data_IF_065613872014
#
_entry.id   IF_065613872014
#
_cell.length_a   1.000
_cell.length_b   1.000
_cell.length_c   1.000
_cell.angle_alpha   90.00
_cell.angle_beta   90.00
_cell.angle_gamma   90.00
#
_symmetry.space_group_name_H-M   'P 1'
#
loop_
_entity.id
_entity.type
_entity.pdbx_description
1 polymer ?
#
# COMPACT_ATOMS: atom_id res chain seq x y z
N UNK A 1 -4.51 16.52 4.33
CA UNK A 1 -4.25 15.49 4.08
C UNK A 1 -2.85 14.97 4.58
N UNK A 2 -1.93 14.22 5.32
CA UNK A 2 -1.06 14.04 5.46
C UNK A 2 -0.86 12.97 4.91
N UNK A 3 -0.10 12.84 4.33
CA UNK A 3 0.47 11.66 3.20
C UNK A 3 2.30 11.20 3.77
N UNK A 4 2.26 10.19 3.92
CA UNK A 4 3.41 9.17 3.86
C UNK A 4 3.60 8.04 2.98
N UNK A 5 4.83 7.70 2.20
CA UNK A 5 5.15 6.97 1.44
C UNK A 5 6.03 5.94 1.91
N UNK A 6 5.87 4.53 1.85
CA UNK A 6 6.85 3.50 2.48
C UNK A 6 6.85 2.89 1.09
N UNK A 7 8.29 2.25 1.36
CA UNK A 7 8.88 1.27 0.64
C UNK A 7 9.39 0.02 0.90
N UNK A 8 9.16 -1.12 0.86
CA UNK A 8 9.49 -2.19 2.17
C UNK A 8 10.29 -3.05 1.30
N UNK A 9 11.56 -3.69 1.41
CA UNK A 9 11.81 -4.35 0.98
C UNK A 9 11.70 -6.39 2.00
N UNK A 10 11.76 -7.14 0.48
CA UNK A 10 11.16 -8.78 1.32
C UNK A 10 12.31 -9.25 1.61
N UNK A 11 12.61 -9.25 3.04
CA UNK A 11 13.79 -10.40 3.33
C UNK A 11 13.26 -11.53 3.61
N UNK A 12 13.41 -12.90 3.12
CA UNK A 12 13.13 -14.06 3.44
C UNK A 12 14.48 -15.16 3.75
N UNK A 13 13.84 -15.85 5.30
CA UNK A 13 14.88 -16.27 5.54
C UNK A 13 14.81 -17.89 5.73
N UNK A 14 15.43 -18.60 5.28
CA UNK A 14 15.66 -20.19 5.33
C UNK A 14 16.37 -20.95 6.30
N UNK A 15 15.87 -21.75 7.18
CA UNK A 15 16.85 -22.37 8.17
C UNK A 15 17.87 -23.59 7.57
N UNK A 16 18.26 -24.03 7.75
CA UNK A 16 19.67 -25.10 7.98
C UNK A 16 18.83 -26.69 7.34
N UNK A 17 16.92 -26.91 7.12
CA UNK A 17 16.88 -27.67 6.58
C UNK A 17 16.74 -27.45 5.34
N UNK A 18 16.73 -25.82 4.54
CA UNK A 18 16.13 -25.15 3.55
C UNK A 18 14.74 -24.75 3.63
N UNK A 19 14.11 -25.14 4.57
CA UNK A 19 12.00 -24.51 5.25
C UNK A 19 12.60 -23.31 4.96
N UNK A 20 11.72 -22.63 4.58
CA UNK A 20 10.77 -20.97 4.79
C UNK A 20 11.00 -20.84 6.38
N UNK A 21 11.41 -20.24 6.96
CA UNK A 21 11.15 -19.62 8.65
C UNK A 21 10.69 -18.64 8.81
N UNK A 22 10.89 -17.68 8.37
CA UNK A 22 10.36 -15.96 8.41
C UNK A 22 10.36 -14.87 7.20
N UNK A 23 9.79 -14.03 7.11
CA UNK A 23 9.70 -13.04 6.07
C UNK A 23 9.65 -11.42 7.23
N UNK A 24 10.67 -11.08 6.30
CA UNK A 24 10.71 -9.56 7.07
C UNK A 24 10.51 -8.26 6.17
N UNK A 25 9.70 -7.29 6.41
CA UNK A 25 9.43 -6.21 5.59
C UNK A 25 10.49 -5.24 6.43
N UNK A 26 11.44 -5.00 5.27
CA UNK A 26 12.28 -3.79 6.29
C UNK A 26 12.39 -2.28 5.39
N UNK A 27 12.16 -1.35 5.76
CA UNK A 27 12.20 0.04 4.93
C UNK A 27 13.22 0.19 3.55
N UNK A 28 13.09 -0.10 2.36
CA UNK A 28 14.36 0.26 1.90
C UNK A 28 14.96 1.85 1.47
N UNK A 29 14.20 2.44 1.73
CA UNK A 29 15.07 4.13 1.78
C UNK A 29 14.27 3.94 0.54
N UNK A 30 13.87 3.61 -0.36
CA UNK A 30 13.54 4.62 -2.19
C UNK A 30 12.13 4.99 -1.34
N UNK A 31 11.72 5.66 -2.22
CA UNK A 31 10.43 6.57 -2.56
C UNK A 31 9.86 6.10 -3.73
N UNK A 32 8.48 6.70 -3.19
CA UNK A 32 7.72 6.37 -4.58
C UNK A 32 7.34 8.09 -5.15
N UNK A 33 7.82 7.66 -6.87
CA UNK A 33 7.32 9.03 -7.40
C UNK A 33 6.23 9.79 -7.06
N UNK A 34 6.36 10.93 -6.90
CA UNK A 34 5.41 11.96 -6.53
C UNK A 34 4.38 11.96 -7.30
N UNK A 35 4.87 11.58 -8.64
CA UNK A 35 3.30 11.56 -10.01
C UNK A 35 2.70 10.30 -9.64
N UNK A 36 3.23 9.01 -9.50
CA UNK A 36 3.01 8.12 -8.67
C UNK A 36 1.78 7.82 -7.72
N UNK A 37 2.60 8.63 -6.70
CA UNK A 37 1.82 9.08 -5.32
C UNK A 37 0.67 9.61 -5.20
N UNK A 38 0.26 10.79 -6.31
CA UNK A 38 -1.14 11.56 -6.78
C UNK A 38 -1.90 10.60 -7.60
N UNK A 39 -1.49 9.80 -8.22
CA UNK A 39 -2.35 8.66 -9.39
C UNK A 39 -3.01 7.58 -7.85
N UNK A 40 -2.03 7.24 -7.45
CA UNK A 40 -2.63 6.10 -6.34
C UNK A 40 -3.71 6.70 -5.26
N UNK A 41 -2.93 7.93 -4.72
CA UNK A 41 -3.91 8.69 -4.15
C UNK A 41 -5.39 8.42 -4.34
N UNK A 42 -5.29 9.56 -5.73
CA UNK A 42 -6.49 9.85 -6.87
C UNK A 42 -8.10 8.49 -6.58
N UNK A 43 -7.16 7.70 -7.28
CA UNK A 43 -7.52 6.31 -7.04
C UNK A 43 -8.29 5.58 -6.25
N UNK A 44 -7.18 5.51 -5.31
CA UNK A 44 -7.56 5.02 -3.71
C UNK A 44 -9.10 6.24 -2.96
N UNK A 45 -9.10 7.09 -3.18
CA UNK A 45 -10.09 8.08 -3.16
C UNK A 45 -11.31 8.21 -3.69
N UNK A 46 -11.26 7.32 -5.06
CA UNK A 46 -12.66 7.18 -5.71
C UNK A 46 -12.96 6.15 -5.54
N UNK A 47 -12.16 4.65 -5.20
CA UNK A 47 -12.69 3.70 -4.87
C UNK A 47 -13.66 3.76 -3.43
N UNK A 48 -12.89 4.45 -2.67
CA UNK A 48 -13.44 4.64 -1.19
C UNK A 48 -14.67 5.10 -1.26
N UNK A 49 -15.12 6.38 -2.18
CA UNK A 49 -16.40 6.89 -2.11
C UNK A 49 -17.31 6.29 -3.14
N UNK A 50 -16.80 5.38 -3.87
CA UNK A 50 -17.54 4.60 -4.62
C UNK A 50 -18.14 3.58 -3.70
N UNK A 51 -17.44 3.30 -2.45
CA UNK A 51 -17.64 1.86 -1.67
C UNK A 51 -18.50 2.42 -0.47
N UNK A 52 -19.16 4.00 -0.48
CA UNK A 52 -19.61 4.87 0.64
C UNK A 52 -18.25 4.53 2.00
N UNK A 53 -17.17 4.67 1.64
CA UNK A 53 -16.08 4.89 2.72
C UNK A 53 -15.71 5.90 3.38
N UNK A 54 -15.71 7.22 4.54
CA UNK A 54 -15.13 7.87 4.40
C UNK A 54 -13.79 8.17 4.15
N UNK A 55 -13.35 9.31 3.87
CA UNK A 55 -11.75 9.08 3.60
C UNK A 55 -11.10 10.09 4.48
N UNK A 56 -10.00 9.58 4.74
CA UNK A 56 -9.55 10.12 6.43
C UNK A 56 -8.51 11.17 5.62
N UNK A 57 -8.01 11.91 7.03
CA UNK A 57 -6.76 12.51 6.31
C UNK A 57 -5.24 12.53 6.62
N UNK A 58 -5.45 11.07 7.33
CA UNK A 58 -3.88 10.56 7.66
C UNK A 58 -3.96 9.47 5.85
N UNK A 59 -3.10 9.40 5.79
CA UNK A 59 -2.93 8.51 4.29
C UNK A 59 -1.90 8.22 3.85
N UNK A 60 -1.21 6.60 4.17
CA UNK A 60 -0.32 5.92 4.15
C UNK A 60 0.05 5.05 2.45
N UNK A 61 0.54 5.36 1.76
CA UNK A 61 0.79 5.06 0.54
C UNK A 61 2.19 3.63 0.74
N UNK A 62 2.50 2.72 0.51
CA UNK A 62 3.12 1.42 0.84
C UNK A 62 2.99 0.59 -0.67
N UNK A 63 4.33 -0.50 -0.64
CA UNK A 63 4.31 -1.10 -1.16
C UNK A 63 5.74 -1.97 -1.58
N UNK A 64 5.73 -2.90 -1.08
CA UNK A 64 7.25 -4.31 -1.56
C UNK A 64 7.60 -3.98 -3.20
N UNK A 65 9.27 -3.73 -2.78
CA UNK A 65 10.02 -3.82 -4.30
C UNK A 65 9.80 -4.68 -5.17
N UNK A 66 9.91 -6.49 -4.60
CA UNK A 66 9.25 -7.07 -4.84
C UNK A 66 7.94 -8.10 -5.45
N UNK A 67 6.38 -7.14 -4.88
CA UNK A 67 5.38 -7.24 -5.30
C UNK A 67 5.11 -6.40 -6.33
N UNK A 68 5.57 -5.57 -7.01
CA UNK A 68 5.12 -4.69 -7.61
C UNK A 68 3.44 -3.65 -7.38
N UNK A 69 2.98 -4.60 -6.27
CA UNK A 69 1.45 -3.85 -6.26
C UNK A 69 1.81 -2.87 -5.28
N UNK A 70 0.70 -1.59 -5.13
CA UNK A 70 0.46 -0.44 -4.44
C UNK A 70 -0.22 -1.04 -3.20
N UNK A 71 -0.33 -0.55 -2.00
CA UNK A 71 -1.56 -0.56 -0.71
C UNK A 71 -1.49 1.21 -0.48
N UNK A 72 -2.78 1.36 -0.11
CA UNK A 72 -2.83 2.85 0.13
C UNK A 72 -4.34 2.80 1.13
N UNK A 73 -3.33 3.04 2.71
CA UNK A 73 -4.31 2.92 4.04
C UNK A 73 -4.47 4.36 3.92
N UNK A 74 -6.34 4.42 4.59
CA UNK A 74 -6.64 5.62 5.38
C UNK A 74 -6.67 5.34 6.84
N UNK A 75 -6.22 6.33 7.90
CA UNK A 75 -6.29 6.06 9.22
C UNK A 75 -7.00 6.96 9.66
N UNK A 76 -7.99 6.30 10.69
CA UNK A 76 -8.45 7.65 11.88
C UNK A 76 -7.90 8.20 12.85
N UNK A 77 -8.07 9.12 13.57
CA UNK A 77 -7.12 9.44 14.91
C UNK A 77 -7.45 8.58 16.13
N UNK A 78 -8.09 7.60 15.84
CA UNK A 78 -8.59 6.16 16.70
C UNK A 78 -7.50 5.21 16.75
N UNK A 79 -6.65 5.34 15.38
CA UNK A 79 -6.04 3.84 15.08
C UNK A 79 -6.83 2.89 13.97
N UNK A 80 -8.23 2.76 13.75
CA UNK A 80 -8.66 2.42 13.08
C UNK A 80 -8.05 2.74 11.17
N UNK A 81 -7.95 1.47 10.24
CA UNK A 81 -7.86 1.82 8.84
C UNK A 81 -8.57 1.15 8.25
N UNK A 82 -8.73 1.59 6.97
CA UNK A 82 -9.52 1.03 5.72
C UNK A 82 -8.07 1.38 4.21
N UNK A 83 -7.45 0.36 4.00
CA UNK A 83 -6.78 0.50 3.23
C UNK A 83 -7.11 -0.60 1.90
N UNK A 84 -6.66 0.03 0.64
CA UNK A 84 -7.14 -0.76 -0.62
C UNK A 84 -5.69 -1.32 -1.08
N UNK A 85 -6.03 -2.75 -0.92
CA UNK A 85 -4.44 -3.71 -1.01
C UNK A 85 -4.88 -4.06 -2.89
N UNK A 86 -3.15 -4.42 -3.22
CA UNK A 86 -3.10 -5.04 -4.49
C UNK A 86 -3.13 -4.27 -5.47
N UNK A 87 -2.99 -2.68 -5.57
CA UNK A 87 -3.37 -1.65 -6.59
C UNK A 87 -2.16 -1.93 -7.88
N UNK A 88 -2.40 -2.40 -9.01
CA UNK A 88 -1.37 -2.79 -9.98
C UNK A 88 -1.41 -1.13 -10.63
N UNK A 89 -0.44 -1.29 -11.67
CA UNK A 89 -0.35 -0.11 -12.48
C UNK A 89 -0.44 -0.55 -13.88
N UNK A 90 -0.72 -0.11 -15.01
CA UNK A 90 -0.59 -0.12 -16.29
C UNK A 90 0.77 0.22 -16.61
N UNK A 91 1.08 0.17 -17.99
CA UNK A 91 2.48 0.72 -18.55
C UNK A 91 2.60 2.25 -18.53
N UNK A 92 1.33 2.94 -18.16
CA UNK A 92 1.75 4.25 -18.49
C UNK A 92 2.06 4.83 -16.34
N UNK A 93 2.01 3.58 -15.68
CA UNK A 93 1.89 3.89 -14.12
C UNK A 93 0.66 4.37 -13.61
N UNK A 94 -0.72 4.10 -14.55
CA UNK A 94 -1.87 4.29 -13.59
C UNK A 94 -2.82 3.26 -13.40
N UNK A 95 -3.35 3.19 -12.02
CA UNK A 95 -4.08 2.41 -11.32
C UNK A 95 -5.61 1.99 -11.92
N UNK A 96 -5.70 0.70 -12.29
CA UNK A 96 -6.43 -0.04 -12.84
C UNK A 96 -7.06 -1.38 -12.58
N UNK A 97 -6.51 -2.06 -11.81
CA UNK A 97 -7.21 -2.63 -10.38
C UNK A 97 -6.60 -2.89 -9.44
N UNK A 98 -7.29 -3.18 -8.02
CA UNK A 98 -7.37 -3.69 -6.70
C UNK A 98 -7.72 -4.83 -6.31
N UNK A 99 -7.59 -5.43 -5.60
CA UNK A 99 -7.63 -6.97 -4.62
C UNK A 99 -8.83 -6.58 -3.71
N UNK A 100 -9.16 -5.42 -3.69
CA UNK A 100 -9.88 -4.82 -2.86
C UNK A 100 -10.00 -4.32 -1.51
N UNK A 101 -10.77 -4.13 -0.34
CA UNK A 101 -10.13 -3.21 0.57
C UNK A 101 -9.78 -4.59 2.21
N UNK A 102 -8.60 -4.03 3.00
CA UNK A 102 -8.65 -4.53 4.28
C UNK A 102 -8.85 -3.58 5.01
N UNK A 103 -9.78 -3.96 5.95
CA UNK A 103 -10.63 -3.23 7.37
C UNK A 103 -9.21 -3.78 8.60
N UNK A 104 -9.13 -3.13 9.20
CA UNK A 104 -8.46 -3.09 10.61
C UNK A 104 -8.92 -2.12 11.60
N UNK A 105 -9.02 -2.53 12.82
CA UNK A 105 -9.74 -2.14 14.06
C UNK A 105 -8.72 -1.60 15.25
#
# INVERSE_FOLDING_TARGET
>A
MNISTVVNNKRTEYNDLHKRSYTFLTPSGKKISEGKTKRLLAYAIKRMNESGFPVFENVEISTNEDDFTYSVAFQNEKGGKIAIDGIFLNRGGYPFIDHGFSIEA
#
